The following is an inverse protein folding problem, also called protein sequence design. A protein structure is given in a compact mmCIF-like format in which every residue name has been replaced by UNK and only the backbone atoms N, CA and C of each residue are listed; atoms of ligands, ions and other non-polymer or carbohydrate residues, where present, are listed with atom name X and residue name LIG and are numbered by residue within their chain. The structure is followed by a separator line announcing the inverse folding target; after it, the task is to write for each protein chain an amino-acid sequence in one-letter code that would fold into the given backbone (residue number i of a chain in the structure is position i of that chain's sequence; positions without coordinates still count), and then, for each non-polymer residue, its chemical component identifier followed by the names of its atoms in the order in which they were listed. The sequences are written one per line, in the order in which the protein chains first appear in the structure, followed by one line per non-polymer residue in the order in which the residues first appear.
data_IF_771801833867
#
_entry.id   IF_771801833867
#
_cell.length_a   1.000
_cell.length_b   1.000
_cell.length_c   1.000
_cell.angle_alpha   90.00
_cell.angle_beta   90.00
_cell.angle_gamma   90.00
#
_symmetry.space_group_name_H-M   'P 1'
#
loop_
_entity.id
_entity.type
_entity.pdbx_description
1 polymer ?
#
# COMPACT_ATOMS: atom_id res chain seq x y z
N UNK A 1 -7.28 -0.42 -15.81
CA UNK A 1 -9.11 -0.89 -16.39
C UNK A 1 -8.60 -2.21 -17.73
N UNK A 2 -8.24 -1.33 -19.08
CA UNK A 2 -8.10 -2.15 -20.21
C UNK A 2 -7.44 -3.72 -19.66
N UNK A 3 -5.58 -3.59 -19.17
CA UNK A 3 -5.33 -4.63 -18.90
C UNK A 3 -6.20 -5.83 -18.23
N UNK A 4 -6.62 -5.16 -16.61
CA UNK A 4 -7.42 -6.27 -15.77
C UNK A 4 -8.63 -6.54 -16.36
N UNK A 5 -9.11 -6.10 -17.25
CA UNK A 5 -10.24 -6.49 -18.07
C UNK A 5 -10.63 -6.89 -19.56
N UNK A 6 -9.14 -6.72 -19.85
CA UNK A 6 -8.77 -7.27 -21.20
C UNK A 6 -9.16 -9.05 -21.25
N UNK A 7 -9.50 -9.15 -22.60
CA UNK A 7 -9.38 -10.82 -22.71
C UNK A 7 -8.08 -11.61 -23.14
N UNK A 8 -7.94 -12.35 -22.84
CA UNK A 8 -6.77 -13.20 -22.42
C UNK A 8 -6.99 -14.47 -23.28
N UNK A 9 -5.73 -14.77 -24.32
CA UNK A 9 -5.65 -15.94 -24.83
C UNK A 9 -4.34 -16.21 -24.60
N UNK A 10 -4.84 -17.69 -23.95
CA UNK A 10 -3.22 -18.13 -23.44
C UNK A 10 -3.32 -19.80 -24.15
N UNK A 11 -2.52 -20.19 -25.21
CA UNK A 11 -2.24 -21.77 -25.44
C UNK A 11 -3.21 -21.85 -26.90
N UNK A 12 -3.53 -20.82 -27.17
CA UNK A 12 -4.63 -20.57 -28.58
C UNK A 12 -6.07 -20.77 -27.93
N UNK A 13 -6.28 -20.55 -26.42
CA UNK A 13 -8.14 -20.59 -25.46
C UNK A 13 -8.12 -19.66 -25.22
N UNK A 14 -8.87 -18.98 -25.11
CA UNK A 14 -9.78 -17.48 -24.45
C UNK A 14 -10.11 -18.09 -23.13
N UNK A 15 -9.75 -17.26 -22.42
CA UNK A 15 -10.08 -17.52 -20.90
C UNK A 15 -11.18 -16.91 -20.83
N UNK A 16 -12.20 -17.53 -20.06
CA UNK A 16 -13.84 -16.50 -19.43
C UNK A 16 -13.26 -15.56 -18.70
N UNK A 17 -12.37 -15.68 -17.70
CA UNK A 17 -12.49 -15.06 -16.46
C UNK A 17 -11.17 -13.93 -16.78
N UNK A 18 -11.17 -13.24 -16.75
CA UNK A 18 -10.13 -11.41 -16.64
C UNK A 18 -9.44 -11.52 -15.92
N UNK A 19 -8.28 -11.01 -15.40
CA UNK A 19 -7.95 -10.72 -14.39
C UNK A 19 -8.60 -10.21 -13.17
N UNK A 20 -9.34 -9.38 -13.17
CA UNK A 20 -10.00 -8.91 -12.09
C UNK A 20 -11.30 -9.60 -11.79
N UNK A 21 -11.63 -10.18 -12.81
CA UNK A 21 -13.08 -11.28 -12.40
C UNK A 21 -11.88 -12.63 -11.61
N UNK A 22 -11.27 -12.79 -11.80
CA UNK A 22 -10.48 -13.78 -10.80
C UNK A 22 -10.20 -13.04 -9.34
N UNK A 23 -9.51 -12.05 -9.36
CA UNK A 23 -9.61 -11.79 -8.34
C UNK A 23 -10.49 -11.57 -7.34
N UNK A 24 -11.60 -11.08 -7.55
CA UNK A 24 -12.88 -11.12 -6.96
C UNK A 24 -13.75 -12.48 -6.42
N UNK A 25 -13.08 -13.63 -7.16
CA UNK A 25 -13.25 -14.70 -7.37
C UNK A 25 -12.98 -14.83 -6.15
N UNK A 26 -11.54 -14.64 -5.94
CA UNK A 26 -11.32 -15.67 -4.32
C UNK A 26 -11.87 -15.74 -3.20
N UNK A 27 -12.41 -14.59 -3.26
CA UNK A 27 -12.88 -13.87 -2.10
C UNK A 27 -14.33 -14.68 -2.04
N UNK A 28 -15.20 -14.71 -3.24
CA UNK A 28 -16.40 -14.99 -3.66
C UNK A 28 -16.24 -16.69 -3.46
N UNK A 29 -15.81 -17.54 -3.79
CA UNK A 29 -15.62 -19.47 -3.39
C UNK A 29 -15.05 -19.56 -2.22
N UNK A 30 -14.00 -18.49 -1.39
CA UNK A 30 -13.75 -18.98 -0.07
C UNK A 30 -13.46 -17.71 0.86
N UNK A 31 -14.47 -17.34 1.25
CA UNK A 31 -14.74 -15.93 1.94
C UNK A 31 -14.91 -15.94 3.61
N UNK A 32 -14.11 -17.45 4.07
CA UNK A 32 -13.83 -17.66 5.05
C UNK A 32 -14.12 -16.39 6.18
N UNK A 33 -12.65 -15.33 6.85
CA UNK A 33 -13.19 -14.45 7.98
C UNK A 33 -13.06 -13.21 7.32
N UNK A 34 -13.90 -13.14 5.65
CA UNK A 34 -14.00 -11.59 5.54
C UNK A 34 -15.09 -11.02 5.82
N UNK A 35 -15.31 -9.94 5.90
CA UNK A 35 -16.79 -9.19 6.90
C UNK A 35 -16.82 -8.32 5.74
N UNK A 36 -15.97 -7.48 5.05
CA UNK A 36 -16.66 -6.51 4.20
C UNK A 36 -15.18 -6.66 3.15
N UNK A 37 -15.11 -6.37 1.81
CA UNK A 37 -13.99 -5.81 0.85
C UNK A 37 -15.19 -5.52 -0.15
N UNK A 38 -14.81 -4.51 -1.22
CA UNK A 38 -14.83 -4.15 -2.16
C UNK A 38 -16.15 -2.78 -2.21
N UNK A 39 -16.48 -2.98 -0.90
CA UNK A 39 -17.40 -1.72 -0.55
C UNK A 39 -16.95 -0.26 -0.09
N UNK A 40 -16.14 -0.15 0.68
CA UNK A 40 -15.07 0.73 1.01
C UNK A 40 -13.99 0.96 0.81
N UNK A 41 -13.12 1.77 1.07
CA UNK A 41 -11.45 1.89 1.05
C UNK A 41 -10.93 0.70 1.93
N UNK A 42 -11.82 0.68 2.84
CA UNK A 42 -10.66 -0.52 3.90
C UNK A 42 -11.55 -1.58 3.38
N UNK A 43 -11.00 -2.65 4.19
CA UNK A 43 -11.42 -4.20 3.84
C UNK A 43 -11.21 -4.64 5.52
N UNK A 44 -12.35 -5.52 5.68
CA UNK A 44 -12.81 -6.57 7.23
C UNK A 44 -12.48 -7.65 7.00
N UNK A 45 -11.58 -7.87 8.13
CA UNK A 45 -11.96 -9.85 8.30
C UNK A 45 -11.85 -9.87 9.91
N UNK A 46 -12.67 -10.74 10.36
CA UNK A 46 -12.90 -10.86 11.74
C UNK A 46 -11.48 -11.25 12.33
N UNK A 47 -10.94 -10.61 13.25
CA UNK A 47 -9.85 -10.58 14.56
C UNK A 47 -10.36 -11.88 15.53
N UNK A 48 -9.35 -12.04 16.48
CA UNK A 48 -9.60 -12.91 17.49
C UNK A 48 -10.23 -12.44 18.84
N UNK A 49 -10.72 -12.61 19.50
CA UNK A 49 -11.50 -12.58 20.61
C UNK A 49 -10.29 -11.99 21.81
N UNK A 50 -10.94 -10.83 21.89
CA UNK A 50 -9.36 -9.90 22.90
C UNK A 50 -10.13 -9.44 24.12
N UNK A 51 -9.83 -9.56 25.13
CA UNK A 51 -9.83 -8.56 26.18
C UNK A 51 -9.79 -6.64 26.50
N UNK A 52 -10.52 -6.07 26.21
CA UNK A 52 -10.44 -4.60 26.23
C UNK A 52 -10.67 -4.52 28.05
N UNK A 53 -9.85 -3.45 28.18
CA UNK A 53 -9.92 -2.46 29.58
C UNK A 53 -11.14 -1.15 28.58
N UNK A 54 -12.30 -0.85 28.92
CA UNK A 54 -12.92 -0.09 28.40
C UNK A 54 -14.23 0.50 29.21
N UNK A 55 -15.10 1.08 29.11
CA UNK A 55 -16.36 1.39 29.63
C UNK A 55 -17.55 0.19 28.60
N UNK A 56 -18.60 -0.22 29.58
CA UNK A 56 -19.69 -1.13 29.01
C UNK A 56 -19.95 -0.41 27.73
N UNK A 57 -20.51 0.83 28.40
CA UNK A 57 -21.51 1.72 27.46
C UNK A 57 -20.69 3.46 27.03
N UNK A 58 -20.53 3.44 25.60
CA UNK A 58 -19.71 4.80 25.31
C UNK A 58 -20.56 5.87 24.95
N UNK A 59 -21.82 5.93 25.25
CA UNK A 59 -22.92 6.74 25.25
C UNK A 59 -23.04 7.47 26.52
N UNK A 60 -22.30 7.06 27.78
CA UNK A 60 -22.66 7.44 28.76
C UNK A 60 -21.26 6.87 29.67
N UNK A 61 -21.63 8.11 30.93
CA UNK A 61 -20.38 7.74 31.64
C UNK A 61 -20.70 6.35 32.40
N UNK A 62 -19.74 5.49 32.77
CA UNK A 62 -20.04 4.62 32.97
C UNK A 62 -18.37 3.69 33.28
N UNK A 63 -18.02 2.50 34.14
CA UNK A 63 -16.94 2.12 35.11
C UNK A 63 -16.34 1.84 33.97
N UNK A 64 -14.88 1.64 34.00
CA UNK A 64 -13.90 0.74 33.26
C UNK A 64 -13.80 -0.76 34.06
N UNK A 65 -13.94 -1.70 32.47
CA UNK A 65 -13.83 -3.06 33.13
C UNK A 65 -13.16 -3.69 32.17
N UNK A 66 -12.67 -5.38 32.61
CA UNK A 66 -12.34 -5.96 31.23
C UNK A 66 -13.56 -6.94 30.28
N UNK A 67 -14.08 -6.48 29.43
CA UNK A 67 -14.43 -7.18 28.59
C UNK A 67 -14.02 -7.95 27.40
N UNK A 68 -14.88 -8.48 27.11
CA UNK A 68 -14.19 -9.27 25.87
C UNK A 68 -15.07 -9.03 25.06
N UNK A 69 -14.41 -9.04 23.41
CA UNK A 69 -14.98 -8.91 22.23
C UNK A 69 -14.40 -9.31 21.15
N UNK A 70 -15.26 -9.25 20.23
CA UNK A 70 -14.97 -10.03 19.20
C UNK A 70 -14.29 -8.84 18.22
N UNK A 71 -13.09 -8.82 18.17
CA UNK A 71 -12.23 -7.64 16.86
C UNK A 71 -12.25 -8.42 15.37
N UNK A 72 -11.75 -6.96 15.15
CA UNK A 72 -12.14 -7.21 13.41
C UNK A 72 -10.62 -6.39 13.12
N UNK A 73 -9.83 -6.64 12.50
CA UNK A 73 -8.86 -6.35 11.81
C UNK A 73 -8.98 -5.58 10.11
N UNK A 74 -8.78 -4.54 9.86
CA UNK A 74 -8.73 -3.42 8.79
C UNK A 74 -7.35 -3.85 8.28
N UNK A 75 -7.59 -3.54 6.83
CA UNK A 75 -6.81 -3.77 5.82
C UNK A 75 -7.15 -2.29 4.77
N UNK A 76 -5.73 -1.85 4.37
CA UNK A 76 -6.00 -0.87 3.77
C UNK A 76 -4.86 -0.57 2.90
N UNK A 77 -4.83 -0.16 1.76
CA UNK A 77 -3.73 -0.61 0.29
C UNK A 77 -3.74 1.15 0.46
N UNK A 78 -2.86 1.74 0.08
CA UNK A 78 -2.65 3.55 -0.49
C UNK A 78 -1.23 3.45 -1.24
N UNK A 79 -2.01 4.20 -2.59
CA UNK A 79 -0.94 4.69 -3.41
C UNK A 79 -1.00 6.06 -3.37
N UNK A 80 0.81 6.62 -3.35
CA UNK A 80 1.09 8.16 -3.71
C UNK A 80 2.29 8.12 -4.17
N UNK A 81 1.83 8.24 -5.94
CA UNK A 81 3.24 8.03 -6.54
C UNK A 81 3.78 9.34 -6.62
N UNK A 82 2.96 9.99 -7.82
CA UNK A 82 3.70 11.33 -8.08
C UNK A 82 4.13 12.33 -7.25
N UNK A 83 3.28 12.59 -6.29
CA UNK A 83 3.75 13.78 -4.89
C UNK A 83 5.34 13.08 -4.14
N UNK A 84 5.31 11.53 -4.16
CA UNK A 84 6.40 10.93 -3.68
C UNK A 84 7.45 11.46 -4.48
N UNK A 85 7.51 11.32 -6.51
CA UNK A 85 8.74 11.34 -6.69
C UNK A 85 9.41 12.67 -6.85
N UNK A 86 8.30 13.44 -6.19
CA UNK A 86 8.60 15.54 -6.13
C UNK A 86 9.35 15.46 -4.73
N UNK A 87 8.45 15.52 -3.97
CA UNK A 87 8.57 15.73 -2.83
C UNK A 87 8.69 14.32 -1.79
N UNK A 88 9.71 13.19 -1.76
CA UNK A 88 9.47 12.30 -1.62
C UNK A 88 9.45 11.83 0.22
N UNK A 89 10.26 12.59 0.72
CA UNK A 89 9.41 12.84 2.51
C UNK A 89 8.10 12.77 2.81
N UNK A 90 7.99 14.22 2.38
CA UNK A 90 6.29 14.97 2.36
C UNK A 90 5.23 14.12 1.51
N UNK A 91 5.43 13.39 0.81
CA UNK A 91 4.56 12.69 -0.24
C UNK A 91 4.63 11.20 0.67
N UNK A 92 5.18 10.39 0.64
CA UNK A 92 5.12 9.29 1.57
C UNK A 92 4.63 9.75 2.81
N UNK A 93 5.11 10.42 3.45
CA UNK A 93 4.66 11.01 4.85
C UNK A 93 3.00 10.84 4.40
N UNK A 94 2.46 11.84 3.90
CA UNK A 94 1.03 11.55 3.18
C UNK A 94 0.37 10.25 2.99
N UNK A 95 1.07 9.51 1.86
CA UNK A 95 0.42 8.21 1.96
C UNK A 95 0.28 7.27 3.31
N UNK A 96 1.08 7.24 3.96
CA UNK A 96 1.45 6.29 5.08
C UNK A 96 -0.19 7.35 6.00
N UNK A 97 0.15 8.75 5.93
CA UNK A 97 -1.46 9.08 6.69
C UNK A 97 -2.60 8.94 6.37
N UNK A 98 -2.66 8.79 4.62
CA UNK A 98 -3.45 8.85 4.05
C UNK A 98 -4.57 7.21 4.55
N UNK A 99 -3.55 5.76 4.48
CA UNK A 99 -3.89 4.67 4.97
C UNK A 99 -4.13 4.53 6.49
N UNK A 100 -3.76 5.51 7.45
CA UNK A 100 -3.97 5.38 8.51
C UNK A 100 -5.13 6.10 8.77
N UNK A 101 -5.62 7.06 8.30
CA UNK A 101 -6.77 7.90 8.20
C UNK A 101 -7.94 7.12 7.73
N UNK A 102 -7.51 6.58 7.02
CA UNK A 102 -8.93 5.39 6.00
C UNK A 102 -9.34 4.59 7.10
N UNK A 103 -8.14 3.76 7.97
CA UNK A 103 -8.49 2.85 8.99
C UNK A 103 -8.97 3.44 10.25
N UNK A 104 -8.71 4.30 10.21
CA UNK A 104 -9.05 5.15 11.71
C UNK A 104 -10.62 5.74 11.68
N UNK A 105 -11.15 6.08 10.54
CA UNK A 105 -12.06 6.46 10.01
C UNK A 105 -13.25 5.31 10.13
N UNK A 106 -13.06 3.97 10.10
CA UNK A 106 -13.79 2.67 9.86
C UNK A 106 -14.58 2.55 11.25
N UNK A 107 -14.79 2.99 12.24
CA UNK A 107 -15.42 2.96 13.41
C UNK A 107 -15.21 3.20 14.73
N UNK A 108 -15.83 3.02 15.67
CA UNK A 108 -16.11 3.44 17.27
C UNK A 108 -14.79 3.42 17.95
N UNK A 109 -13.76 2.71 17.26
CA UNK A 109 -12.34 2.59 18.28
C UNK A 109 -11.49 1.37 16.92
N UNK A 110 -10.67 1.84 16.59
CA UNK A 110 -9.18 1.29 15.80
C UNK A 110 -7.70 2.03 16.57
N UNK A 111 -7.08 0.82 16.36
CA UNK A 111 -5.49 1.09 16.58
C UNK A 111 -4.90 0.81 15.55
N UNK A 112 -4.10 1.57 14.59
CA UNK A 112 -2.90 1.09 14.34
C UNK A 112 -1.92 0.23 14.47
N UNK A 113 -1.67 -0.93 14.39
CA UNK A 113 -1.27 -2.16 14.13
C UNK A 113 0.45 -1.93 13.57
N UNK A 114 0.16 -1.91 12.49
CA UNK A 114 1.16 -2.23 11.49
C UNK A 114 1.44 -1.76 10.22
N UNK A 115 2.28 -0.99 9.58
CA UNK A 115 2.67 -0.66 8.41
C UNK A 115 3.36 -1.77 7.48
N UNK A 116 3.19 -1.60 5.96
CA UNK A 116 4.28 -1.93 5.15
C UNK A 116 4.78 -0.66 4.61
N UNK A 117 5.61 -0.76 3.59
CA UNK A 117 5.73 -0.17 2.35
C UNK A 117 6.14 -0.94 1.34
N UNK A 118 5.62 -0.40 0.06
CA UNK A 118 6.37 -1.18 -1.07
C UNK A 118 6.85 -0.04 -2.36
N UNK A 119 8.36 0.42 -2.46
CA UNK A 119 8.67 1.11 -3.48
C UNK A 119 8.62 1.00 -4.70
N UNK A 120 8.29 1.19 -5.80
CA UNK A 120 8.56 1.01 -7.33
C UNK A 120 9.13 1.93 -7.56
N UNK A 121 10.55 1.59 -7.84
CA UNK A 121 11.50 2.91 -8.36
C UNK A 121 11.94 2.69 -10.52
N UNK A 122 12.52 3.48 -11.23
CA UNK A 122 13.61 3.10 -11.75
C UNK A 122 14.97 2.91 -10.95
N UNK A 123 15.72 2.01 -11.63
CA UNK A 123 17.34 1.55 -11.16
C UNK A 123 17.68 3.02 -10.48
N UNK A 124 18.16 3.00 -9.15
CA UNK A 124 19.28 3.71 -8.31
C UNK A 124 20.45 3.52 -9.04
N UNK A 125 20.85 4.70 -9.42
CA UNK A 125 22.28 5.02 -9.95
C UNK A 125 23.56 5.42 -8.84
N UNK A 126 24.41 4.63 -7.85
CA UNK A 126 24.77 4.97 -6.67
C UNK A 126 26.12 5.83 -7.81
N UNK A 127 27.20 5.27 -8.50
CA UNK A 127 28.77 5.60 -8.28
C UNK A 127 29.18 5.30 -9.75
N UNK A 128 28.30 4.74 -10.24
CA UNK A 128 28.17 4.78 -11.98
C UNK A 128 29.60 3.44 -12.19
N UNK A 129 29.84 2.45 -11.17
CA UNK A 129 30.31 1.34 -11.41
C UNK A 129 30.51 0.15 -12.39
N UNK A 130 28.92 0.26 -12.26
CA UNK A 130 28.48 -0.71 -13.10
C UNK A 130 28.11 -0.42 -14.18
N UNK A 131 28.16 -1.27 -15.42
CA UNK A 131 27.89 -1.11 -16.81
C UNK A 131 26.30 0.05 -17.30
N UNK A 132 25.28 -0.70 -16.89
CA UNK A 132 24.08 -0.07 -16.60
C UNK A 132 23.94 1.56 -15.76
N UNK A 133 24.57 1.45 -14.80
CA UNK A 133 24.63 2.38 -14.40
C UNK A 133 25.23 3.86 -14.91
N UNK A 134 26.24 3.70 -16.21
CA UNK A 134 26.54 4.90 -16.86
C UNK A 134 25.17 5.42 -17.85
N UNK A 135 23.95 4.82 -18.07
CA UNK A 135 23.26 4.96 -19.16
C UNK A 135 21.77 5.20 -18.16
N UNK A 136 21.35 7.09 -18.18
CA UNK A 136 20.40 7.27 -17.98
C UNK A 136 19.06 7.91 -18.76
N UNK A 137 17.83 7.23 -18.30
CA UNK A 137 17.04 7.94 -19.51
C UNK A 137 16.90 9.59 -19.28
N UNK A 138 16.84 10.37 -19.75
CA UNK A 138 15.89 11.66 -19.25
C UNK A 138 14.81 11.65 -17.95
N UNK A 139 14.74 12.28 -17.17
CA UNK A 139 13.50 12.46 -16.75
C UNK A 139 13.38 13.72 -16.06
N UNK A 140 11.92 14.37 -15.70
CA UNK A 140 11.33 15.08 -15.39
C UNK A 140 12.27 15.96 -14.35
N UNK A 141 12.47 17.46 -14.80
CA UNK A 141 13.57 18.19 -13.82
C UNK A 141 12.74 18.41 -12.52
N UNK A 142 11.41 17.91 -12.61
CA UNK A 142 10.77 17.45 -10.92
C UNK A 142 11.04 16.67 -10.18
N UNK A 143 11.77 15.52 -10.91
CA UNK A 143 11.64 14.32 -10.38
C UNK A 143 13.02 14.29 -9.41
N UNK A 144 12.79 13.53 -8.26
CA UNK A 144 13.85 13.61 -7.01
C UNK A 144 14.80 12.21 -8.43
N UNK A 145 16.03 11.83 -8.01
CA UNK A 145 17.06 10.84 -8.35
C UNK A 145 16.27 9.79 -7.69
N UNK A 146 16.14 8.72 -7.77
CA UNK A 146 15.53 7.06 -7.32
C UNK A 146 16.43 7.19 -6.07
N UNK A 147 17.46 6.95 -6.10
CA UNK A 147 18.06 7.08 -4.45
C UNK A 147 17.77 7.96 -3.71
N UNK A 148 17.49 8.90 -3.95
CA UNK A 148 16.97 10.17 -2.77
C UNK A 148 15.75 10.13 -2.68
N UNK A 149 14.72 9.56 -3.40
CA UNK A 149 13.02 9.04 -3.45
C UNK A 149 13.53 7.69 -2.38
N UNK A 150 13.88 6.71 -2.56
CA UNK A 150 13.92 5.75 -1.90
C UNK A 150 14.37 5.85 -0.24
N UNK A 151 15.37 6.70 -0.01
CA UNK A 151 16.28 7.23 1.37
C UNK A 151 15.00 8.22 2.45
N UNK A 152 14.12 9.24 1.06
CA UNK A 152 13.67 10.20 1.81
C UNK A 152 12.23 9.59 1.95
N UNK A 153 11.40 9.29 1.13
CA UNK A 153 10.56 8.59 1.15
C UNK A 153 10.23 7.83 2.73
N UNK A 154 11.16 6.38 2.38
CA UNK A 154 11.42 5.65 3.43
C UNK A 154 10.73 6.38 5.18
N UNK A 155 12.32 7.40 5.23
CA UNK A 155 11.95 8.11 6.22
C UNK A 155 10.71 8.74 6.56
N UNK A 156 10.12 9.58 5.98
CA UNK A 156 8.71 10.10 5.62
C UNK A 156 7.67 8.63 6.19
N UNK A 157 7.55 7.94 4.97
CA UNK A 157 6.62 7.26 5.75
C UNK A 157 6.41 6.28 7.37
N UNK A 158 8.40 5.99 7.79
CA UNK A 158 8.43 5.89 9.32
C UNK A 158 8.10 7.12 9.84
N UNK A 159 8.41 8.18 9.50
CA UNK A 159 7.82 9.32 10.42
C UNK A 159 6.81 9.64 10.55
N UNK A 160 5.34 9.35 9.98
CA UNK A 160 4.06 9.54 9.73
C UNK A 160 3.24 8.62 10.83
N UNK A 161 3.71 7.37 10.57
CA UNK A 161 3.39 5.91 11.10
C UNK A 161 4.19 6.27 12.69
N UNK A 162 5.34 6.51 13.40
CA UNK A 162 5.95 6.55 14.53
C UNK A 162 4.96 7.84 15.27
N UNK A 163 4.03 8.60 14.64
CA UNK A 163 2.99 9.81 15.19
C UNK A 163 2.08 9.15 16.21
N UNK A 164 1.63 7.69 14.87
CA UNK A 164 0.62 7.06 15.53
C UNK A 164 0.80 5.75 16.38
N UNK A 165 1.71 5.51 16.43
CA UNK A 165 2.16 4.29 17.01
C UNK A 165 1.87 3.20 15.86
N UNK A 166 2.25 3.61 14.77
CA UNK A 166 2.34 2.38 13.56
C UNK A 166 3.88 1.89 13.05
N UNK A 167 4.21 0.82 13.49
CA UNK A 167 5.43 0.49 13.04
C UNK A 167 5.58 0.13 11.66
N UNK A 168 6.21 0.73 10.73
CA UNK A 168 6.78 0.09 9.56
C UNK A 168 7.50 -1.41 9.83
N UNK A 169 6.75 -2.45 9.36
CA UNK A 169 7.01 -4.17 9.95
C UNK A 169 8.19 -4.43 8.63
N UNK A 170 7.57 -4.33 7.78
CA UNK A 170 8.22 -4.84 6.42
C UNK A 170 8.28 -3.46 5.63
N UNK A 171 9.35 -4.08 4.24
CA UNK A 171 9.22 -3.15 2.97
C UNK A 171 10.07 -3.82 1.85
N UNK A 172 9.18 -3.88 0.69
CA UNK A 172 10.01 -4.06 -0.56
C UNK A 172 9.89 -3.11 -1.87
N UNK A 173 11.07 -3.19 -2.00
CA UNK A 173 11.43 -2.55 -3.26
C UNK A 173 11.72 -3.58 -4.59
N UNK A 174 10.76 -2.62 -5.48
CA UNK A 174 11.51 -3.41 -6.75
C UNK A 174 11.63 -1.96 -8.04
N UNK A 175 12.36 -2.46 -8.69
CA UNK A 175 13.18 -1.55 -10.03
C UNK A 175 12.87 -2.20 -11.59
N UNK A 176 12.20 -0.90 -12.01
CA UNK A 176 11.98 -2.10 -13.36
C UNK A 176 12.56 -0.67 -14.52
N UNK A 177 13.37 -1.12 -15.15
CA UNK A 177 13.66 -0.43 -16.86
C UNK A 177 14.21 -0.74 -17.73
N UNK A 178 13.29 -0.68 -19.21
CA UNK A 178 14.00 -1.56 -20.12
C UNK A 178 13.49 -0.56 -21.53
N UNK A 179 14.60 -0.70 -22.45
CA UNK A 179 14.35 0.01 -23.27
C UNK A 179 13.90 -0.79 -24.51
N UNK A 180 13.68 -0.51 -25.30
CA UNK A 180 12.88 -1.29 -26.70
C UNK A 180 12.96 -0.53 -27.57
N UNK A 181 12.91 -0.91 -29.17
CA UNK A 181 13.40 -0.05 -30.33
C UNK A 181 11.93 0.63 -30.36
N UNK A 182 11.04 0.91 -29.68
CA UNK A 182 9.56 1.52 -29.81
C UNK A 182 9.54 2.87 -29.17
N UNK A 183 10.20 2.41 -27.71
CA UNK A 183 9.59 2.81 -26.23
C UNK A 183 10.29 2.30 -24.81
N UNK A 184 10.88 3.26 -24.65
CA UNK A 184 11.51 2.66 -22.84
C UNK A 184 10.11 2.77 -21.36
N UNK A 185 10.10 1.36 -20.74
CA UNK A 185 9.41 1.28 -19.98
C UNK A 185 9.89 1.35 -18.67
N UNK A 186 9.58 1.43 -17.53
CA UNK A 186 9.77 1.91 -16.33
C UNK A 186 9.22 2.42 -15.17
N UNK A 187 9.56 2.06 -14.21
CA UNK A 187 8.91 3.25 -13.15
C UNK A 187 9.28 4.24 -13.38
N UNK A 188 8.93 5.57 -14.16
CA UNK A 188 9.04 6.78 -13.72
C UNK A 188 8.86 7.74 -13.09
N UNK A 189 7.68 7.22 -12.26
CA UNK A 189 7.16 8.03 -10.92
C UNK A 189 7.34 6.86 -9.79
N UNK A 190 7.72 7.19 -8.84
CA UNK A 190 7.23 6.32 -7.19
C UNK A 190 5.91 5.84 -7.99
N UNK A 191 5.93 4.62 -7.13
CA UNK A 191 4.50 3.80 -6.96
C UNK A 191 5.00 3.40 -5.28
N UNK A 192 4.09 3.83 -4.36
CA UNK A 192 4.23 3.40 -3.14
C UNK A 192 2.20 2.61 -2.70
N UNK A 193 2.77 1.64 -1.65
CA UNK A 193 1.27 0.94 -1.75
C UNK A 193 1.51 0.54 -0.21
#
# INVERSE_FOLDING_TARGET
HKIFNGTFIIDGVEKQDTLFSLIKKTSKQNPNTLISAYKDNVAFVAGPKVKQFAPISQDKPDFFSLTEINSVISLKAETHNFPTTVEPFNGAATGSGGEIRDRMAGGTGSIPLAGTAVYMTSYPRLEGERDWERYTNPRPWLYQSPEEILIKASNGASDFGNKFGQPLICGSLYTFEQETQKATYGYDKVIML
#
